data_IF_546525140851
#
_entry.id   IF_546525140851
#
_cell.length_a   1.000
_cell.length_b   1.000
_cell.length_c   1.000
_cell.angle_alpha   90.00
_cell.angle_beta   90.00
_cell.angle_gamma   90.00
#
_symmetry.space_group_name_H-M   'P 1'
#
loop_
_entity.id
_entity.type
_entity.pdbx_description
1 polymer ?
#
# COMPACT_ATOMS: atom_id res chain seq x y z
N UNK A 1 17.56 45.24 60.23
CA UNK A 1 17.86 45.46 58.60
C UNK A 1 17.17 45.11 57.47
N UNK A 2 16.81 43.49 57.63
CA UNK A 2 16.04 43.15 56.80
C UNK A 2 14.66 43.02 56.89
N UNK A 3 13.77 43.52 58.39
CA UNK A 3 13.02 43.56 57.85
C UNK A 3 11.98 44.77 57.30
N UNK A 4 13.07 45.94 57.09
CA UNK A 4 12.50 47.27 56.57
C UNK A 4 13.08 46.70 54.76
N UNK A 5 13.56 45.68 54.89
CA UNK A 5 13.19 45.27 53.25
C UNK A 5 12.35 44.73 52.82
N UNK A 6 11.32 44.11 53.82
CA UNK A 6 10.23 43.22 53.88
C UNK A 6 8.88 44.19 53.45
N UNK A 7 9.19 45.45 54.16
CA UNK A 7 8.16 46.51 54.03
C UNK A 7 7.89 47.15 52.97
N UNK A 8 8.93 46.91 51.67
CA UNK A 8 8.85 48.23 50.65
C UNK A 8 8.03 47.59 49.48
N UNK A 9 7.20 48.00 49.25
CA UNK A 9 5.92 47.14 48.08
C UNK A 9 6.89 47.43 46.73
N UNK A 10 7.40 47.90 46.49
CA UNK A 10 8.78 47.39 45.23
C UNK A 10 9.22 45.76 45.20
N UNK A 11 9.78 45.78 46.41
CA UNK A 11 10.34 44.35 46.28
C UNK A 11 9.35 43.13 46.42
N UNK A 12 8.23 43.11 47.24
CA UNK A 12 6.75 42.50 46.87
C UNK A 12 6.40 42.14 45.97
N UNK A 13 5.74 43.44 44.81
CA UNK A 13 5.92 43.31 43.17
C UNK A 13 6.80 42.48 42.79
N UNK A 14 8.40 42.94 42.89
CA UNK A 14 8.97 42.11 42.03
C UNK A 14 9.40 40.93 42.17
N UNK A 15 9.37 40.15 43.75
CA UNK A 15 8.88 38.87 43.74
C UNK A 15 8.16 38.11 43.40
N UNK A 16 6.42 38.73 43.70
CA UNK A 16 5.39 37.85 42.29
C UNK A 16 5.58 38.19 41.49
N UNK A 17 6.32 38.76 40.49
CA UNK A 17 6.77 38.74 39.43
C UNK A 17 7.74 37.65 38.89
N UNK A 18 8.81 37.97 39.61
CA UNK A 18 9.68 36.39 39.53
C UNK A 18 8.75 35.21 39.99
N UNK A 19 8.15 34.92 41.04
CA UNK A 19 7.51 33.80 41.20
C UNK A 19 6.44 33.26 40.27
N UNK A 20 5.62 34.12 39.73
CA UNK A 20 4.73 33.95 38.35
C UNK A 20 5.40 33.69 37.39
N UNK A 21 6.62 34.31 37.12
CA UNK A 21 7.47 33.75 36.26
C UNK A 21 8.04 32.49 35.98
N UNK A 22 8.34 31.56 37.09
CA UNK A 22 8.96 30.95 37.41
C UNK A 22 7.53 29.79 37.32
N UNK A 23 6.42 29.99 37.82
CA UNK A 23 5.21 29.11 37.49
C UNK A 23 4.95 28.59 36.46
N UNK A 24 4.89 29.99 35.83
CA UNK A 24 4.49 29.88 34.20
C UNK A 24 5.74 28.88 33.44
N UNK A 25 6.84 29.07 33.28
CA UNK A 25 8.12 27.92 33.35
C UNK A 25 7.87 26.78 33.54
N UNK A 26 7.42 26.55 34.70
CA UNK A 26 7.16 24.90 35.62
C UNK A 26 5.82 24.57 34.67
N UNK A 27 4.89 25.46 34.60
CA UNK A 27 3.65 24.48 33.57
C UNK A 27 4.04 24.25 32.45
N UNK A 28 5.02 25.19 31.90
CA UNK A 28 5.01 24.66 30.22
C UNK A 28 5.89 23.46 30.41
N UNK A 29 6.89 23.45 31.10
CA UNK A 29 7.84 22.77 31.16
C UNK A 29 7.26 20.97 31.39
N UNK A 30 6.55 21.06 32.19
CA UNK A 30 5.12 20.11 32.57
C UNK A 30 4.78 19.51 31.50
N UNK A 31 3.51 20.49 31.09
CA UNK A 31 2.89 20.23 29.56
C UNK A 31 3.91 19.24 28.49
N UNK A 32 5.14 19.72 28.42
CA UNK A 32 6.15 19.72 27.71
C UNK A 32 6.68 18.17 27.93
N UNK A 33 6.90 17.96 28.72
CA UNK A 33 7.44 16.60 29.57
C UNK A 33 5.91 15.45 29.35
N UNK A 34 4.77 16.14 29.60
CA UNK A 34 3.42 14.90 29.69
C UNK A 34 3.50 14.63 28.36
N UNK A 35 3.60 15.93 27.02
CA UNK A 35 3.21 15.65 25.87
C UNK A 35 4.54 14.51 24.74
N UNK A 36 6.01 15.16 25.27
CA UNK A 36 6.91 14.44 25.33
C UNK A 36 6.72 12.62 25.55
N UNK A 37 6.00 12.57 26.90
CA UNK A 37 6.23 11.28 27.74
C UNK A 37 5.21 10.24 26.78
N UNK A 38 3.76 11.02 26.59
CA UNK A 38 2.89 10.53 26.10
C UNK A 38 3.27 9.89 24.73
N UNK A 39 4.07 10.42 23.77
CA UNK A 39 4.60 10.03 22.19
C UNK A 39 5.24 8.61 22.26
N UNK A 40 6.07 9.22 23.36
CA UNK A 40 7.63 8.20 23.63
C UNK A 40 7.16 7.36 25.16
N UNK A 41 5.87 7.43 25.57
CA UNK A 41 5.51 5.66 26.88
C UNK A 41 6.84 5.83 27.46
N UNK A 42 7.42 6.68 28.32
CA UNK A 42 8.20 6.21 29.69
C UNK A 42 9.41 5.70 29.02
N UNK A 43 10.47 6.30 28.46
CA UNK A 43 11.62 5.83 27.89
C UNK A 43 12.90 5.94 28.02
N UNK A 44 13.75 5.49 28.74
CA UNK A 44 15.02 5.47 29.55
C UNK A 44 15.68 5.30 28.47
N UNK A 45 17.26 6.12 28.43
CA UNK A 45 17.89 6.83 27.21
C UNK A 45 17.88 5.38 26.13
N UNK A 46 18.14 4.21 27.22
CA UNK A 46 18.84 3.04 26.54
C UNK A 46 17.11 2.51 25.55
N UNK A 47 16.48 2.51 25.79
CA UNK A 47 14.63 2.59 24.78
C UNK A 47 14.81 3.50 23.95
N UNK A 48 15.30 4.70 23.47
CA UNK A 48 15.26 5.31 22.01
C UNK A 48 15.68 4.43 21.13
N UNK A 49 17.30 4.17 21.84
CA UNK A 49 18.38 3.47 20.72
C UNK A 49 17.36 2.11 20.40
N UNK A 50 16.83 1.51 21.30
CA UNK A 50 16.33 -0.01 20.64
C UNK A 50 15.09 0.43 19.98
N UNK A 51 14.23 1.42 19.98
CA UNK A 51 13.02 1.86 18.82
C UNK A 51 13.62 2.54 18.10
N UNK A 52 14.83 2.81 17.75
CA UNK A 52 15.34 3.12 16.24
C UNK A 52 16.11 2.57 15.92
N UNK A 53 16.30 1.28 16.93
CA UNK A 53 16.96 -0.06 16.09
C UNK A 53 15.65 -0.95 15.60
N UNK A 54 14.52 -1.23 15.92
CA UNK A 54 13.25 -1.35 15.63
C UNK A 54 12.80 -1.17 14.41
N UNK A 55 12.56 0.23 14.20
CA UNK A 55 12.17 1.17 13.32
C UNK A 55 13.05 0.78 12.16
N UNK A 56 14.68 0.79 12.39
CA UNK A 56 15.61 0.72 11.46
C UNK A 56 15.39 -1.20 10.62
N UNK A 57 15.18 -2.06 11.01
CA UNK A 57 15.04 -3.54 11.16
C UNK A 57 13.95 -3.83 10.35
N UNK A 58 12.34 -2.79 10.85
CA UNK A 58 11.35 -2.89 10.42
C UNK A 58 11.23 -2.16 9.42
N UNK A 59 11.73 -1.44 8.65
CA UNK A 59 12.15 -0.41 7.30
C UNK A 59 13.03 -1.66 6.58
N UNK A 60 14.33 -2.60 7.24
CA UNK A 60 15.10 -3.04 5.97
C UNK A 60 14.08 -4.45 5.69
N UNK A 61 13.38 -4.87 6.59
CA UNK A 61 12.83 -5.90 6.48
C UNK A 61 11.09 -5.59 5.45
N UNK A 62 10.55 -4.22 5.46
CA UNK A 62 9.96 -3.74 4.51
C UNK A 62 10.38 -4.14 3.27
N UNK A 63 11.46 -2.91 2.78
CA UNK A 63 12.21 -3.33 1.87
C UNK A 63 12.35 -4.70 1.42
N UNK A 64 12.85 -5.42 2.20
CA UNK A 64 12.89 -6.85 1.16
C UNK A 64 11.64 -7.42 0.83
N UNK A 65 10.57 -7.09 1.83
CA UNK A 65 9.51 -7.79 1.22
C UNK A 65 8.66 -7.31 -0.01
N UNK A 66 9.08 -5.69 0.04
CA UNK A 66 9.02 -5.02 -0.98
C UNK A 66 9.36 -5.29 -2.23
N UNK A 67 10.92 -5.79 -2.23
CA UNK A 67 11.79 -6.22 -3.76
C UNK A 67 11.21 -7.60 -3.80
N UNK A 68 10.81 -8.64 -3.02
CA UNK A 68 10.01 -9.86 -2.82
C UNK A 68 9.03 -9.70 -3.94
N UNK A 69 8.07 -8.71 -3.36
CA UNK A 69 6.98 -8.86 -3.84
C UNK A 69 7.27 -8.25 -5.39
N UNK A 70 7.73 -7.32 -5.85
CA UNK A 70 7.81 -6.92 -7.11
C UNK A 70 8.69 -7.76 -7.55
N UNK A 71 9.78 -8.50 -7.48
CA UNK A 71 9.73 -9.94 -8.40
C UNK A 71 9.37 -10.81 -8.54
N UNK A 72 7.89 -11.12 -7.74
CA UNK A 72 6.87 -11.72 -7.55
C UNK A 72 6.09 -11.23 -8.70
N UNK A 73 6.03 -10.11 -8.45
CA UNK A 73 4.90 -9.49 -10.07
C UNK A 73 5.49 -9.15 -11.19
N UNK A 74 6.76 -9.49 -11.45
CA UNK A 74 7.48 -9.16 -12.54
C UNK A 74 7.21 -10.77 -13.46
N UNK A 75 7.26 -11.94 -12.19
CA UNK A 75 7.34 -13.27 -12.68
C UNK A 75 6.11 -13.30 -13.75
N UNK A 76 5.22 -12.66 -12.46
CA UNK A 76 3.62 -13.27 -12.33
C UNK A 76 3.09 -12.58 -13.78
N UNK A 77 3.86 -10.83 -14.61
CA UNK A 77 3.03 -10.34 -15.28
C UNK A 77 3.92 -11.29 -16.55
N UNK A 78 5.58 -11.64 -16.50
CA UNK A 78 6.86 -12.61 -17.52
C UNK A 78 5.17 -13.65 -18.04
N UNK A 79 4.80 -14.64 -17.05
CA UNK A 79 3.94 -16.19 -17.43
C UNK A 79 2.51 -15.21 -17.87
N UNK A 80 1.91 -14.27 -17.46
CA UNK A 80 0.57 -13.47 -17.64
C UNK A 80 1.00 -13.70 -19.53
N UNK A 81 2.42 -13.27 -19.83
CA UNK A 81 2.02 -13.12 -21.48
C UNK A 81 1.73 -14.05 -22.42
N UNK A 82 2.11 -14.71 -21.99
CA UNK A 82 1.90 -16.95 -22.82
C UNK A 82 0.56 -17.06 -22.16
N UNK A 83 -0.56 -16.60 -21.40
CA UNK A 83 -1.72 -17.81 -20.77
C UNK A 83 -2.59 -16.71 -22.50
N UNK A 84 -3.62 -17.45 -23.04
CA UNK A 84 -4.96 -17.49 -23.61
C UNK A 84 -5.58 -16.37 -23.13
N UNK A 85 -5.65 -15.14 -23.67
CA UNK A 85 -6.30 -14.13 -23.18
C UNK A 85 -6.94 -13.47 -24.29
N UNK A 86 -6.64 -13.33 -25.79
CA UNK A 86 -7.35 -12.67 -26.73
C UNK A 86 -8.40 -14.03 -27.18
N UNK A 87 -9.67 -13.88 -26.86
CA UNK A 87 -10.45 -14.58 -27.39
C UNK A 87 -11.71 -14.16 -28.31
N UNK A 88 -11.70 -14.77 -29.84
CA UNK A 88 -12.41 -14.51 -30.81
C UNK A 88 -13.40 -15.59 -31.39
N UNK A 89 -14.66 -14.61 -31.29
CA UNK A 89 -15.79 -16.38 -31.79
C UNK A 89 -16.70 -15.51 -33.33
N UNK A 90 -16.89 -16.02 -33.55
CA UNK A 90 -17.66 -15.74 -34.91
C UNK A 90 -18.51 -16.45 -35.49
N UNK A 91 -19.95 -16.43 -35.19
CA UNK A 91 -20.67 -17.48 -35.90
C UNK A 91 -21.33 -17.15 -37.19
N UNK A 92 -21.50 -18.18 -38.43
CA UNK A 92 -21.65 -18.13 -39.96
C UNK A 92 -22.40 -19.53 -40.51
N UNK A 93 -23.08 -18.99 -42.23
CA UNK A 93 -23.78 -20.13 -42.23
C UNK A 93 -22.87 -20.13 -43.73
N UNK A 94 -22.25 -21.27 -43.85
CA UNK A 94 -21.52 -21.65 -45.26
C UNK A 94 -22.57 -22.30 -45.76
N UNK A 95 -23.63 -23.25 -45.57
CA UNK A 95 -24.67 -23.55 -46.11
C UNK A 95 -25.55 -22.86 -46.35
N UNK A 96 -26.31 -22.68 -47.21
CA UNK A 96 -27.51 -22.18 -47.46
C UNK A 96 -28.83 -22.68 -47.18
N UNK A 97 -28.40 -24.07 -46.99
CA UNK A 97 -29.91 -25.39 -46.68
C UNK A 97 -29.63 -25.68 -45.04
N UNK A 98 -28.83 -25.40 -44.23
CA UNK A 98 -29.07 -25.81 -42.65
C UNK A 98 -29.73 -24.69 -41.90
N UNK A 99 -30.35 -23.45 -42.29
CA UNK A 99 -31.00 -23.38 -41.50
C UNK A 99 -30.71 -22.39 -40.17
N UNK A 100 -29.43 -21.45 -40.42
CA UNK A 100 -29.07 -20.93 -39.21
C UNK A 100 -27.44 -21.20 -39.07
N UNK A 101 -27.15 -19.98 -38.63
CA UNK A 101 -25.70 -19.78 -37.97
C UNK A 101 -25.15 -20.70 -37.12
N UNK A 102 -25.34 -22.20 -37.85
CA UNK A 102 -24.74 -23.02 -36.93
C UNK A 102 -22.49 -23.50 -36.91
N UNK A 103 -22.28 -22.95 -38.19
CA UNK A 103 -21.46 -23.46 -37.69
C UNK A 103 -20.02 -21.81 -37.13
N UNK A 104 -18.93 -21.92 -36.55
CA UNK A 104 -18.32 -21.03 -36.03
C UNK A 104 -16.70 -21.15 -36.29
N UNK A 105 -16.03 -20.08 -35.65
CA UNK A 105 -14.69 -19.96 -35.84
C UNK A 105 -14.28 -19.59 -33.98
N UNK A 106 -13.47 -19.72 -33.64
CA UNK A 106 -12.96 -19.74 -32.20
C UNK A 106 -11.64 -19.35 -32.46
N UNK A 107 -11.29 -18.17 -32.22
CA UNK A 107 -9.41 -17.96 -32.09
C UNK A 107 -9.45 -17.90 -30.15
N UNK A 108 -8.13 -18.35 -30.12
CA UNK A 108 -7.82 -18.52 -28.64
C UNK A 108 -6.51 -17.97 -28.92
N UNK A 109 -5.97 -17.03 -28.80
CA UNK A 109 -4.28 -16.84 -28.90
C UNK A 109 -3.82 -15.83 -27.23
N UNK A 110 -2.72 -16.17 -27.13
CA UNK A 110 -1.74 -15.26 -26.40
C UNK A 110 -1.58 -14.05 -26.26
N UNK A 111 -0.53 -13.35 -25.53
CA UNK A 111 -0.66 -11.62 -26.24
C UNK A 111 -0.30 -11.43 -27.35
N UNK A 112 0.82 -12.36 -27.67
CA UNK A 112 2.02 -12.46 -29.02
C UNK A 112 1.15 -12.90 -30.58
N UNK A 113 -0.06 -13.40 -30.33
CA UNK A 113 -0.82 -13.89 -31.20
C UNK A 113 -0.63 -15.26 -31.33
N UNK A 114 0.51 -16.20 -30.73
CA UNK A 114 0.43 -17.16 -30.44
C UNK A 114 -0.80 -18.32 -30.28
N UNK A 115 -1.48 -19.22 -30.69
CA UNK A 115 -2.38 -20.07 -30.06
C UNK A 115 -3.27 -21.06 -30.95
N UNK A 116 -4.26 -21.30 -31.05
CA UNK A 116 -5.33 -21.94 -31.73
C UNK A 116 -6.63 -21.15 -32.52
N UNK A 117 -6.97 -21.89 -33.65
CA UNK A 117 -7.93 -21.81 -34.30
C UNK A 117 -9.06 -22.77 -34.53
N UNK A 118 -10.17 -22.80 -34.07
CA UNK A 118 -11.00 -23.76 -33.88
C UNK A 118 -12.09 -23.57 -35.28
N UNK A 119 -12.27 -24.40 -36.35
CA UNK A 119 -13.29 -24.51 -37.66
C UNK A 119 -14.23 -24.67 -36.74
N UNK A 120 -15.42 -25.19 -36.95
CA UNK A 120 -16.92 -25.98 -36.92
C UNK A 120 -17.62 -25.68 -38.34
N UNK A 121 -17.94 -26.57 -39.20
CA UNK A 121 -18.79 -26.44 -40.21
C UNK A 121 -19.66 -27.55 -39.96
N UNK A 122 -20.52 -26.82 -40.17
CA UNK A 122 -21.77 -27.34 -39.53
C UNK A 122 -23.04 -27.54 -41.04
N UNK A 123 -23.27 -28.74 -41.20
CA UNK A 123 -23.79 -29.29 -41.64
C UNK A 123 -25.52 -29.93 -41.52
N UNK A 124 -26.23 -30.56 -42.45
CA UNK A 124 -27.59 -31.50 -42.29
C UNK A 124 -27.33 -32.62 -41.65
N UNK A 125 -26.39 -33.13 -42.59
CA UNK A 125 -25.53 -34.80 -42.18
C UNK A 125 -24.49 -34.71 -41.31
N UNK A 126 -24.02 -33.68 -41.35
CA UNK A 126 -22.43 -34.22 -40.28
C UNK A 126 -21.95 -32.60 -39.99
N UNK A 127 -21.17 -32.93 -38.64
CA UNK A 127 -20.41 -31.84 -38.48
C UNK A 127 -18.82 -32.07 -38.55
N UNK A 128 -18.19 -30.75 -39.11
CA UNK A 128 -16.52 -31.48 -39.00
C UNK A 128 -15.61 -30.48 -38.48
N UNK A 129 -14.76 -30.37 -37.62
CA UNK A 129 -14.44 -29.80 -37.19
C UNK A 129 -12.67 -29.66 -37.25
N UNK A 130 -12.41 -28.43 -37.56
CA UNK A 130 -10.57 -28.26 -37.77
C UNK A 130 -9.90 -27.36 -36.99
N UNK A 131 -8.69 -27.76 -36.50
CA UNK A 131 -8.07 -26.90 -35.45
C UNK A 131 -6.51 -26.61 -36.28
N UNK A 132 -6.19 -24.93 -36.09
CA UNK A 132 -4.81 -25.13 -36.91
C UNK A 132 -4.18 -24.07 -36.12
#
# INVERSE_FOLDING_TARGET
MFEKILENPLFLIAFAIIFVWNLILTLIFVRLKIHYNKLTGKVDKKTLEAILDQILRKQESQEKEQKQLTTNLESLTQNTNFHLQQIGFLRFNPFHDTGGDQSFILGLFDKFKNGLVITCLHSRETTRIYTK
#
